data_IF_723243522895
#
_entry.id   IF_723243522895
#
_cell.length_a   1.000
_cell.length_b   1.000
_cell.length_c   1.000
_cell.angle_alpha   90.00
_cell.angle_beta   90.00
_cell.angle_gamma   90.00
#
_symmetry.space_group_name_H-M   'P 1'
#
loop_
_entity.id
_entity.type
_entity.pdbx_description
1 polymer ?
#
# COMPACT_ATOMS: atom_id res chain seq x y z
N UNK A 1 21.43 3.58 12.40
CA UNK A 1 21.67 4.94 11.09
C UNK A 1 20.11 6.07 11.34
N UNK A 2 20.38 6.94 10.65
CA UNK A 2 19.19 7.66 10.33
C UNK A 2 19.07 7.04 8.66
N UNK A 3 17.72 6.35 8.68
CA UNK A 3 17.26 6.08 7.43
C UNK A 3 16.50 6.96 6.79
N UNK A 4 17.58 7.26 5.60
CA UNK A 4 17.09 8.58 4.68
C UNK A 4 15.81 7.67 3.64
N UNK A 5 14.92 7.91 4.18
CA UNK A 5 13.42 7.36 3.74
C UNK A 5 12.95 8.62 2.58
N UNK A 6 12.50 8.04 1.34
CA UNK A 6 12.12 9.36 0.39
C UNK A 6 10.59 9.04 0.51
N UNK A 7 9.86 10.01 0.29
CA UNK A 7 8.46 9.78 0.32
C UNK A 7 8.44 10.79 -1.13
N UNK A 8 8.07 10.21 -2.08
CA UNK A 8 7.57 10.61 -3.95
C UNK A 8 6.41 10.47 -4.51
N UNK A 9 5.71 11.01 -4.12
CA UNK A 9 4.21 11.05 -4.94
C UNK A 9 3.45 10.28 -4.04
N UNK A 10 3.67 10.30 -2.48
CA UNK A 10 3.20 9.13 -1.63
C UNK A 10 3.46 7.89 -1.64
N UNK A 11 4.49 7.46 -2.21
CA UNK A 11 5.07 5.90 -2.58
C UNK A 11 6.11 6.29 -1.61
N UNK A 12 6.56 5.41 -1.02
CA UNK A 12 7.80 5.13 0.48
C UNK A 12 8.64 4.21 -0.40
N UNK A 13 9.93 4.77 -0.40
CA UNK A 13 11.10 4.58 -0.57
C UNK A 13 12.15 4.23 0.14
N UNK A 14 13.28 3.53 0.43
CA UNK A 14 14.00 3.49 1.54
C UNK A 14 15.66 3.75 0.38
N UNK A 15 16.56 4.59 1.22
CA UNK A 15 17.81 4.78 0.31
C UNK A 15 18.73 3.81 0.72
N UNK A 16 19.43 3.88 -0.22
CA UNK A 16 20.46 2.22 -0.14
C UNK A 16 22.05 2.57 -1.13
N UNK A 17 22.84 3.51 -0.52
CA UNK A 17 23.77 4.33 -1.11
C UNK A 17 23.06 5.41 -2.19
N UNK A 18 23.60 5.41 -3.26
CA UNK A 18 23.06 6.07 -4.30
C UNK A 18 21.73 5.40 -4.98
N UNK A 19 21.01 4.24 -4.27
CA UNK A 19 19.86 3.40 -5.12
C UNK A 19 18.86 3.66 -3.98
N UNK A 20 17.34 3.19 -4.26
CA UNK A 20 16.52 3.25 -3.67
C UNK A 20 16.02 1.75 -3.57
N UNK A 21 15.23 1.18 -2.59
CA UNK A 21 14.41 0.19 -2.12
C UNK A 21 13.16 0.52 -2.52
N UNK A 22 11.89 -0.11 -3.10
CA UNK A 22 10.32 0.35 -2.90
C UNK A 22 9.93 -0.07 -1.93
N UNK A 23 8.81 0.04 -0.98
CA UNK A 23 8.28 -0.61 0.10
C UNK A 23 6.98 -0.61 -0.32
N UNK A 24 6.48 -1.80 -0.47
CA UNK A 24 4.67 -2.22 -0.54
C UNK A 24 4.94 -3.85 0.52
N UNK A 25 3.51 -2.87 1.38
CA UNK A 25 3.41 -3.71 2.26
C UNK A 25 2.11 -4.94 2.03
N UNK A 26 1.66 -4.72 0.39
CA UNK A 26 0.62 -5.30 -0.65
C UNK A 26 1.29 -6.41 -1.13
N UNK A 27 2.28 -6.35 -1.22
CA UNK A 27 3.26 -6.99 -2.29
C UNK A 27 3.55 -8.27 -1.60
N UNK A 28 4.39 -8.86 -2.63
CA UNK A 28 4.87 -10.64 -2.67
C UNK A 28 5.96 -10.45 -1.89
N UNK A 29 6.86 -11.68 -2.05
CA UNK A 29 8.14 -11.66 -1.30
C UNK A 29 9.09 -10.51 -1.57
N UNK A 30 10.05 -10.55 -0.78
CA UNK A 30 11.06 -9.45 -1.18
C UNK A 30 11.91 -9.69 -2.40
N UNK A 31 12.58 -9.15 -3.10
CA UNK A 31 13.47 -9.68 -4.19
C UNK A 31 14.49 -8.05 -4.69
N UNK A 32 15.77 -8.56 -5.44
CA UNK A 32 15.83 -7.45 -6.11
C UNK A 32 16.36 -7.73 -7.68
N UNK A 33 15.92 -6.20 -8.19
CA UNK A 33 16.22 -6.07 -9.72
C UNK A 33 17.50 -6.01 -10.37
N UNK A 34 17.88 -6.56 -11.22
CA UNK A 34 18.90 -6.86 -11.78
C UNK A 34 20.00 -5.10 -11.67
N UNK A 35 20.82 -5.24 -10.97
CA UNK A 35 22.23 -4.91 -10.78
C UNK A 35 22.99 -5.26 -10.42
N UNK A 36 23.86 -5.97 -11.84
CA UNK A 36 25.68 -6.43 -11.28
C UNK A 36 26.65 -5.96 -10.87
N UNK A 37 26.05 -4.79 -9.90
CA UNK A 37 27.44 -4.05 -9.31
C UNK A 37 26.76 -4.41 -7.75
N UNK A 38 25.50 -4.79 -7.36
CA UNK A 38 25.08 -5.42 -5.50
C UNK A 38 25.51 -6.87 -5.68
N UNK A 39 25.78 -7.32 -4.96
CA UNK A 39 25.97 -8.60 -4.21
C UNK A 39 24.96 -8.71 -3.30
N UNK A 40 24.16 -9.31 -3.60
CA UNK A 40 23.30 -9.83 -2.10
C UNK A 40 22.85 -11.00 -2.35
N UNK A 41 22.56 -11.43 -0.94
CA UNK A 41 21.69 -13.27 -0.95
C UNK A 41 20.37 -12.95 -1.37
N UNK A 42 19.83 -11.70 -1.84
CA UNK A 42 18.37 -11.45 -2.17
C UNK A 42 17.91 -12.85 -3.44
N UNK A 43 16.71 -13.07 -3.39
CA UNK A 43 16.81 -13.67 -4.67
C UNK A 43 16.23 -13.15 -5.88
N UNK A 44 16.72 -13.30 -6.69
CA UNK A 44 16.95 -12.22 -8.09
C UNK A 44 15.49 -12.77 -8.82
N UNK A 45 14.40 -11.47 -9.19
CA UNK A 45 13.66 -11.86 -10.41
C UNK A 45 13.79 -10.59 -10.99
N UNK A 46 13.33 -11.18 -12.24
CA UNK A 46 13.10 -10.14 -13.49
C UNK A 46 11.50 -9.33 -13.11
N UNK A 47 10.51 -8.34 -13.35
CA UNK A 47 9.53 -8.48 -12.86
C UNK A 47 8.76 -7.29 -13.68
N UNK A 48 8.88 -7.54 -15.03
CA UNK A 48 8.13 -6.16 -16.07
C UNK A 48 7.27 -5.53 -15.33
N UNK A 49 5.82 -6.14 -14.81
CA UNK A 49 5.16 -5.58 -14.16
C UNK A 49 5.65 -4.44 -13.38
N UNK A 50 6.51 -4.35 -12.88
CA UNK A 50 6.89 -3.18 -12.13
C UNK A 50 8.35 -2.03 -12.75
N UNK A 51 8.28 -2.20 -14.23
CA UNK A 51 9.18 -1.56 -15.15
C UNK A 51 8.53 -0.45 -15.25
N UNK A 52 7.66 0.34 -14.63
CA UNK A 52 6.76 1.62 -13.90
C UNK A 52 7.97 2.30 -13.05
N UNK A 53 8.64 1.36 -11.73
CA UNK A 53 9.32 1.67 -10.68
C UNK A 53 10.61 2.41 -11.71
N UNK A 54 11.10 3.79 -10.68
CA UNK A 54 12.22 4.34 -11.05
C UNK A 54 13.42 3.14 -11.50
N UNK A 55 14.34 3.63 -12.44
CA UNK A 55 15.92 2.57 -12.64
C UNK A 55 16.58 2.46 -11.27
N UNK A 56 16.48 3.65 -11.07
CA UNK A 56 17.33 3.80 -9.20
C UNK A 56 16.79 2.50 -8.43
N UNK A 57 15.37 1.99 -8.44
CA UNK A 57 15.13 0.83 -7.67
C UNK A 57 15.64 -0.53 -8.06
N UNK A 58 16.23 -0.71 -6.87
CA UNK A 58 17.08 -2.13 -6.97
C UNK A 58 16.71 -2.91 -6.25
N UNK A 59 15.78 -2.93 -5.23
CA UNK A 59 15.24 -3.89 -4.55
C UNK A 59 13.70 -2.81 -4.22
N UNK A 60 12.92 -4.74 -3.94
CA UNK A 60 11.46 -4.30 -3.93
C UNK A 60 11.47 -5.69 -2.64
N UNK A 61 10.97 -4.47 -1.49
CA UNK A 61 10.50 -4.98 0.13
C UNK A 61 9.23 -5.29 -0.20
N UNK A 62 8.80 -6.94 0.16
CA UNK A 62 7.42 -7.02 0.06
C UNK A 62 7.21 -7.47 1.62
N UNK A 63 5.87 -8.17 1.57
CA UNK A 63 5.16 -8.80 2.76
C UNK A 63 6.49 -9.33 3.89
N UNK A 64 7.22 -9.92 3.23
CA UNK A 64 8.16 -11.01 3.71
C UNK A 64 9.34 -9.80 5.25
N UNK A 65 9.47 -8.98 4.07
CA UNK A 65 10.26 -7.72 5.08
C UNK A 65 9.60 -6.88 5.86
N UNK A 66 8.54 -6.82 6.22
CA UNK A 66 7.69 -6.43 7.17
C UNK A 66 7.29 -7.16 8.52
N UNK A 67 7.74 -8.62 8.53
CA UNK A 67 7.13 -9.62 9.41
C UNK A 67 7.90 -9.38 10.89
N UNK A 68 7.53 -9.54 12.32
CA UNK A 68 7.97 -9.34 13.36
C UNK A 68 8.69 -8.17 14.08
N UNK A 69 8.27 -7.02 13.07
CA UNK A 69 8.82 -5.73 13.22
C UNK A 69 7.75 -4.83 13.47
N UNK A 70 8.34 -3.55 14.30
CA UNK A 70 6.77 -2.45 14.17
C UNK A 70 7.46 -1.30 13.26
N UNK A 71 6.91 -1.11 12.74
CA UNK A 71 7.10 0.19 11.52
C UNK A 71 6.28 1.54 11.99
N UNK A 72 6.65 2.23 12.06
CA UNK A 72 6.23 3.81 11.91
C UNK A 72 6.52 4.81 10.46
N UNK A 73 5.17 4.51 9.83
CA UNK A 73 4.60 5.52 8.63
C UNK A 73 4.56 6.33 8.67
N UNK A 74 4.61 7.71 9.24
CA UNK A 74 5.20 8.99 9.29
C UNK A 74 4.80 9.90 7.99
N UNK A 75 3.59 10.12 7.11
CA UNK A 75 3.22 10.58 5.90
C UNK A 75 3.71 12.02 6.12
N UNK A 76 2.67 11.95 7.23
CA UNK A 76 3.18 13.84 7.55
C UNK A 76 4.10 14.61 7.69
N UNK A 77 5.20 13.90 8.24
CA UNK A 77 6.15 14.32 8.26
C UNK A 77 7.01 13.81 7.34
N UNK A 78 6.85 12.79 6.29
CA UNK A 78 7.22 11.96 5.11
C UNK A 78 9.12 11.06 5.80
N UNK A 79 8.41 10.76 6.87
CA UNK A 79 9.24 9.83 7.91
C UNK A 79 8.80 7.83 7.88
N UNK A 80 9.97 7.51 7.44
CA UNK A 80 9.47 5.83 7.69
C UNK A 80 10.94 5.15 8.55
N UNK A 81 10.32 4.60 9.62
CA UNK A 81 11.39 4.18 10.06
C UNK A 81 10.94 2.68 11.19
N UNK A 82 12.07 1.57 11.11
CA UNK A 82 11.61 0.73 11.70
C UNK A 82 11.29 0.80 13.59
N UNK A 83 10.35 1.20 14.82
CA UNK A 83 10.80 1.66 16.26
C UNK A 83 10.79 -0.10 16.87
N UNK A 84 10.80 0.21 18.22
CA UNK A 84 11.02 -1.02 19.24
C UNK A 84 10.16 -0.91 20.35
N UNK A 85 9.06 0.12 20.30
CA UNK A 85 8.46 0.07 20.94
C UNK A 85 7.07 1.35 20.82
N UNK A 86 5.93 1.08 21.11
CA UNK A 86 4.29 1.42 20.71
C UNK A 86 4.32 2.77 21.53
N UNK A 87 4.38 4.04 21.50
CA UNK A 87 3.71 4.93 22.17
C UNK A 87 2.66 4.51 22.77
N UNK A 88 2.44 4.89 23.97
CA UNK A 88 1.38 4.94 25.25
C UNK A 88 0.46 5.61 24.39
N UNK A 89 -1.21 5.33 24.83
CA UNK A 89 -2.27 6.15 24.33
C UNK A 89 -2.55 6.38 23.14
N UNK A 90 -1.85 5.21 21.96
CA UNK A 90 -2.40 5.29 20.85
C UNK A 90 -3.98 4.39 20.82
N UNK A 91 -4.66 4.55 19.77
CA UNK A 91 -5.99 4.02 19.57
C UNK A 91 -5.79 2.77 19.11
N UNK A 92 -5.93 1.78 19.40
CA UNK A 92 -5.63 0.22 18.47
C UNK A 92 -6.72 -0.49 17.05
N UNK A 93 -6.01 -0.63 16.43
CA UNK A 93 -6.67 -1.34 14.91
C UNK A 93 -6.30 -2.80 15.18
N UNK A 94 -7.32 -3.60 15.05
CA UNK A 94 -6.18 -4.95 14.80
C UNK A 94 -6.50 -5.43 13.08
N UNK A 95 -5.47 -5.45 12.81
CA UNK A 95 -5.21 -6.32 11.47
C UNK A 95 -5.66 -7.99 11.97
N UNK A 96 -6.79 -8.07 10.50
CA UNK A 96 -7.47 -8.99 10.90
C UNK A 96 -6.92 -10.78 10.22
N UNK A 97 -5.43 -10.65 9.79
CA UNK A 97 -4.70 -11.72 9.71
C UNK A 97 -3.81 -12.34 10.64
N UNK A 98 -3.80 -13.38 11.09
CA UNK A 98 -3.29 -14.48 11.68
C UNK A 98 -1.56 -14.90 11.08
N UNK A 99 -1.60 -15.44 10.06
CA UNK A 99 -1.02 -16.40 9.59
C UNK A 99 0.54 -15.70 8.53
N UNK A 100 0.18 -14.46 8.29
CA UNK A 100 0.92 -13.81 6.66
C UNK A 100 1.50 -12.41 7.40
N UNK A 101 1.51 -11.47 6.88
CA UNK A 101 2.29 -10.22 6.88
C UNK A 101 1.29 -9.25 6.91
N UNK A 102 0.01 -9.24 5.88
CA UNK A 102 -0.67 -8.87 5.42
C UNK A 102 -1.67 -7.90 6.06
N UNK A 103 -1.26 -6.33 6.08
CA UNK A 103 -1.87 -5.63 6.77
C UNK A 103 -3.44 -5.59 6.62
N UNK A 104 -4.38 -6.05 6.68
CA UNK A 104 -5.64 -6.03 6.58
C UNK A 104 -6.32 -5.58 7.68
N UNK A 105 -7.13 -4.17 7.43
CA UNK A 105 -7.93 -4.08 8.57
C UNK A 105 -9.31 -3.62 7.96
N UNK A 106 -10.18 -3.20 8.97
CA UNK A 106 -11.92 -2.57 8.43
C UNK A 106 -11.55 -1.06 8.27
N UNK A 107 -12.52 -0.77 7.21
CA UNK A 107 -13.03 0.41 7.24
C UNK A 107 -14.16 0.93 6.97
N UNK A 108 -14.73 1.97 7.50
CA UNK A 108 -16.11 2.55 6.90
C UNK A 108 -16.23 2.78 5.32
N UNK A 109 -16.71 2.61 4.03
CA UNK A 109 -17.12 2.91 3.03
C UNK A 109 -18.37 2.08 2.61
N UNK A 110 -19.25 3.39 1.96
CA UNK A 110 -20.56 3.28 2.01
C UNK A 110 -21.23 2.89 2.78
N UNK A 111 -21.19 3.61 3.94
CA UNK A 111 -21.89 3.03 5.39
C UNK A 111 -21.62 1.26 5.61
N UNK A 112 -20.50 0.70 5.42
CA UNK A 112 -21.03 -0.41 5.80
C UNK A 112 -19.09 -0.64 6.36
N UNK A 113 -18.78 -1.71 6.96
CA UNK A 113 -17.99 -1.93 7.63
C UNK A 113 -16.89 -3.19 6.71
N UNK A 114 -16.27 -2.30 5.85
CA UNK A 114 -15.43 -2.71 4.42
C UNK A 114 -13.98 -3.62 5.15
N UNK A 115 -13.52 -4.84 4.60
CA UNK A 115 -11.93 -4.81 4.58
C UNK A 115 -11.19 -4.41 3.55
N UNK A 116 -10.19 -3.72 3.82
CA UNK A 116 -9.15 -3.27 2.71
C UNK A 116 -7.87 -3.65 3.15
N UNK A 117 -6.92 -3.81 2.64
CA UNK A 117 -5.25 -4.22 2.53
C UNK A 117 -4.99 -2.58 2.73
N UNK A 118 -4.21 -2.42 3.76
CA UNK A 118 -2.91 -1.57 3.96
C UNK A 118 -1.52 -1.76 3.15
N UNK A 119 -1.68 -1.16 2.29
CA UNK A 119 -0.41 -1.14 0.61
C UNK A 119 0.15 0.08 0.47
N UNK A 120 1.47 0.12 0.96
CA UNK A 120 2.01 1.44 0.83
C UNK A 120 2.71 1.23 -0.98
N UNK A 121 2.80 0.17 -1.18
CA UNK A 121 2.76 -0.07 -2.81
C UNK A 121 2.01 0.36 -3.75
N UNK A 122 0.94 0.55 -3.49
CA UNK A 122 -0.41 0.63 -4.36
C UNK A 122 -0.22 1.55 -5.43
N UNK A 123 0.45 1.66 -6.27
CA UNK A 123 0.75 2.76 -7.37
C UNK A 123 0.01 3.08 -8.69
N UNK A 124 -0.37 3.95 -8.77
CA UNK A 124 -0.70 4.23 -10.73
C UNK A 124 0.45 5.13 -11.36
N UNK A 125 0.35 5.11 -12.81
CA UNK A 125 1.19 6.20 -13.69
C UNK A 125 0.72 6.99 -14.30
N UNK A 126 1.04 7.95 -14.12
CA UNK A 126 0.51 8.99 -14.32
C UNK A 126 1.29 10.12 -15.38
N UNK A 127 0.93 10.69 -16.32
CA UNK A 127 2.19 12.12 -17.57
C UNK A 127 3.65 11.24 -16.78
N UNK A 128 3.95 9.85 -16.55
CA UNK A 128 5.01 8.93 -16.88
C UNK A 128 5.50 9.38 -15.53
N UNK A 129 5.03 9.96 -14.63
CA UNK A 129 5.59 9.95 -13.02
C UNK A 129 4.41 8.98 -12.17
N UNK A 130 5.33 8.14 -11.26
CA UNK A 130 4.35 7.26 -10.07
C UNK A 130 3.90 7.90 -9.22
N UNK A 131 2.69 7.35 -8.69
CA UNK A 131 2.04 7.67 -7.60
C UNK A 131 1.55 7.20 -6.87
N UNK A 132 1.15 6.79 -5.27
CA UNK A 132 0.46 6.32 -4.22
C UNK A 132 -0.79 6.19 -4.87
N UNK A 133 -1.67 5.38 -5.02
CA UNK A 133 -3.19 5.26 -4.70
C UNK A 133 -3.82 4.26 -4.06
N UNK A 134 -5.16 4.55 -4.47
CA UNK A 134 -5.65 3.45 -3.48
C UNK A 134 -6.74 2.18 -5.00
N UNK A 135 -7.25 1.14 -4.56
CA UNK A 135 -7.48 0.08 -5.02
C UNK A 135 -8.87 -0.18 -4.95
N UNK A 136 -9.80 -0.57 -6.07
CA UNK A 136 -10.98 -0.90 -5.74
C UNK A 136 -11.26 -2.35 -6.77
N UNK A 137 -11.54 -3.53 -6.17
CA UNK A 137 -11.75 -4.30 -7.43
C UNK A 137 -12.48 -4.29 -8.33
N UNK A 138 -12.62 -4.57 -9.55
CA UNK A 138 -13.52 -4.42 -10.25
C UNK A 138 -14.74 -4.75 -10.58
N UNK A 139 -15.14 -5.82 -9.48
CA UNK A 139 -16.47 -5.82 -9.36
C UNK A 139 -17.19 -4.61 -8.71
N UNK A 140 -16.33 -4.49 -7.40
CA UNK A 140 -17.35 -3.36 -6.20
C UNK A 140 -17.16 -1.83 -7.38
N UNK A 141 -16.15 -1.59 -8.17
CA UNK A 141 -16.00 -0.82 -8.97
C UNK A 141 -17.20 -0.32 -10.09
N UNK A 142 -17.08 -1.24 -10.61
CA UNK A 142 -18.03 -1.64 -12.04
C UNK A 142 -19.65 -1.58 -11.49
N UNK A 143 -20.40 -2.01 -9.82
CA UNK A 143 -21.15 -1.40 -9.24
C UNK A 143 -21.24 -0.28 -8.85
N UNK A 144 -20.24 0.91 -8.41
CA UNK A 144 -20.06 1.77 -7.99
C UNK A 144 -20.00 3.19 -9.25
N UNK A 145 -20.19 2.80 -10.29
CA UNK A 145 -19.45 3.61 -11.14
C UNK A 145 -20.53 4.65 -11.85
N UNK A 146 -21.92 4.35 -11.70
CA UNK A 146 -22.68 4.47 -12.28
C UNK A 146 -23.77 5.81 -11.11
N UNK A 147 -22.66 5.53 -9.64
CA UNK A 147 -23.25 6.40 -8.71
C UNK A 147 -22.12 7.35 -8.86
N UNK A 148 -21.00 6.77 -8.99
CA UNK A 148 -19.99 8.37 -8.12
C UNK A 148 -19.24 8.91 -9.50
N UNK A 149 -18.32 10.12 -9.31
CA UNK A 149 -17.91 10.50 -10.34
C UNK A 149 -16.45 9.44 -10.97
N UNK A 150 -17.04 8.76 -12.60
CA UNK A 150 -16.10 8.15 -12.89
C UNK A 150 -14.73 9.29 -13.91
N UNK A 151 -13.27 9.13 -13.69
CA UNK A 151 -12.62 9.45 -14.61
C UNK A 151 -11.96 8.70 -15.42
N UNK A 152 -12.69 8.31 -16.67
CA UNK A 152 -12.54 7.07 -17.75
C UNK A 152 -11.00 7.14 -18.04
N UNK A 153 -9.97 7.86 -17.93
CA UNK A 153 -8.68 7.78 -18.34
C UNK A 153 -7.56 8.34 -17.32
N UNK A 154 -8.07 7.21 -16.36
CA UNK A 154 -6.98 8.27 -15.42
C UNK A 154 -5.70 7.97 -15.23
N UNK A 155 -5.37 6.79 -15.79
CA UNK A 155 -3.81 6.36 -15.56
C UNK A 155 -3.35 6.23 -16.70
N UNK A 156 -2.00 6.32 -17.56
CA UNK A 156 -1.39 6.28 -18.50
C UNK A 156 -1.67 4.94 -19.54
N UNK A 157 -2.08 3.96 -18.37
CA UNK A 157 -2.81 2.80 -19.48
C UNK A 157 -3.87 2.35 -19.73
N UNK A 158 -4.45 3.78 -19.61
CA UNK A 158 -6.00 4.12 -19.63
C UNK A 158 -6.90 3.34 -18.33
N UNK A 159 -6.49 3.59 -17.44
CA UNK A 159 -7.13 2.35 -16.86
C UNK A 159 -8.53 3.60 -15.77
N UNK A 160 -9.66 3.33 -15.47
CA UNK A 160 -10.17 4.53 -15.28
C UNK A 160 -10.06 4.23 -13.72
N UNK A 161 -10.75 5.34 -12.87
CA UNK A 161 -10.52 5.80 -11.41
C UNK A 161 -12.19 6.04 -10.82
N UNK A 162 -12.41 6.04 -9.80
CA UNK A 162 -14.03 6.47 -8.91
C UNK A 162 -13.58 7.56 -8.59
N UNK A 163 -14.52 8.49 -7.86
CA UNK A 163 -14.04 9.30 -6.94
C UNK A 163 -15.01 9.08 -6.00
N UNK A 164 -14.49 8.37 -4.36
CA UNK A 164 -15.87 8.55 -3.35
C UNK A 164 -15.66 9.24 -2.93
N UNK A 165 -16.97 10.13 -2.61
CA UNK A 165 -17.53 12.09 -2.01
C UNK A 165 -16.03 11.20 0.13
N UNK A 166 -16.48 10.63 0.67
CA UNK A 166 -15.82 10.36 1.82
C UNK A 166 -15.54 8.86 2.15
N UNK A 167 -14.80 8.40 2.84
CA UNK A 167 -14.71 6.95 3.94
C UNK A 167 -14.30 7.24 5.13
N UNK A 168 -14.66 6.67 6.15
CA UNK A 168 -13.84 6.38 7.84
C UNK A 168 -12.98 5.51 7.67
N UNK A 169 -11.91 5.84 8.10
CA UNK A 169 -10.51 5.22 8.30
C UNK A 169 -10.15 5.84 9.66
N UNK A 170 -9.91 4.72 10.27
CA UNK A 170 -9.36 4.78 11.81
C UNK A 170 -10.00 6.23 12.45
N UNK A 171 -10.95 6.70 12.67
CA UNK A 171 -11.99 7.51 13.20
C UNK A 171 -11.79 8.67 12.33
N UNK A 172 -10.93 8.85 11.55
CA UNK A 172 -11.13 10.21 10.51
C UNK A 172 -11.90 9.69 9.44
N UNK A 173 -11.96 11.11 8.94
CA UNK A 173 -12.90 11.41 7.49
C UNK A 173 -11.81 11.89 6.32
N UNK A 174 -11.99 10.84 5.71
CA UNK A 174 -10.79 11.03 4.47
C UNK A 174 -11.95 11.46 3.38
N UNK A 175 -11.96 12.57 2.35
CA UNK A 175 -12.65 13.05 1.41
C UNK A 175 -12.41 12.78 0.19
N UNK A 176 -12.97 13.25 -0.98
CA UNK A 176 -13.02 13.22 -2.23
C UNK A 176 -11.95 11.55 -2.71
N UNK A 177 -11.85 10.73 -2.34
CA UNK A 177 -10.95 9.53 -2.50
C UNK A 177 -10.89 8.76 -3.61
N UNK A 178 -9.58 8.65 -4.58
CA UNK A 178 -9.69 8.53 -5.35
C UNK A 178 -9.25 6.85 -5.39
N UNK A 179 -9.91 6.05 -6.22
CA UNK A 179 -9.66 4.57 -6.52
C UNK A 179 -9.73 3.94 -7.42
N UNK A 180 -8.11 3.45 -8.14
CA UNK A 180 -7.90 2.98 -9.50
C UNK A 180 -9.08 1.91 -9.75
N UNK A 181 -9.63 1.19 -10.95
CA UNK A 181 -9.94 0.04 -11.20
C UNK A 181 -8.89 -1.14 -11.30
N UNK A 182 -9.22 -2.10 -10.41
CA UNK A 182 -8.17 -3.72 -10.88
C UNK A 182 -9.06 -4.44 -11.71
N UNK A 183 -8.54 -5.54 -12.30
CA UNK A 183 -9.59 -6.42 -13.03
C UNK A 183 -10.42 -6.83 -11.91
N UNK A 184 -11.43 -7.53 -12.46
CA UNK A 184 -12.30 -8.59 -11.41
C UNK A 184 -11.76 -9.72 -10.77
N UNK A 185 -12.07 -9.19 -9.44
CA UNK A 185 -11.81 -10.59 -8.46
C UNK A 185 -9.98 -10.69 -8.57
N UNK A 186 -9.67 -9.54 -8.69
CA UNK A 186 -7.99 -9.11 -8.66
C UNK A 186 -7.70 -9.23 -6.95
N UNK A 187 -8.24 -8.74 -6.00
CA UNK A 187 -8.23 -9.29 -4.78
C UNK A 187 -8.71 -10.62 -4.22
N UNK A 188 -10.02 -10.84 -4.54
CA UNK A 188 -10.73 -12.16 -3.99
C UNK A 188 -10.04 -13.60 -4.58
N UNK A 189 -9.43 -12.94 -5.83
CA UNK A 189 -8.73 -14.47 -6.32
C UNK A 189 -7.22 -14.50 -5.75
N UNK A 190 -6.20 -13.80 -5.63
CA UNK A 190 -4.67 -13.82 -5.51
C UNK A 190 -5.05 -13.55 -3.67
N UNK A 191 -5.46 -12.54 -3.28
CA UNK A 191 -5.14 -12.38 -1.79
C UNK A 191 -6.03 -13.38 -0.80
N UNK A 192 -7.59 -13.42 -1.21
CA UNK A 192 -8.04 -14.23 -0.45
C UNK A 192 -7.44 -15.75 -0.55
N UNK A 193 -6.99 -15.79 -1.62
CA UNK A 193 -6.39 -17.66 -1.54
C UNK A 193 -5.20 -17.48 -0.13
N UNK A 194 -4.65 -16.72 -0.55
CA UNK A 194 -3.01 -16.04 0.64
C UNK A 194 -3.95 -16.56 2.12
N UNK A 195 -4.87 -15.31 2.33
CA UNK A 195 -5.16 -14.68 3.66
C UNK A 195 -6.43 -15.58 4.25
N UNK A 196 -7.21 -16.10 3.33
CA UNK A 196 -8.58 -16.52 3.60
C UNK A 196 -9.68 -15.66 3.95
N UNK A 197 -9.24 -13.94 3.76
CA UNK A 197 -10.21 -12.79 4.16
C UNK A 197 -10.70 -11.96 2.95
N UNK A 198 -11.99 -12.50 2.24
CA UNK A 198 -12.05 -11.42 1.70
C UNK A 198 -12.32 -10.03 1.95
N UNK A 199 -11.42 -8.71 0.83
CA UNK A 199 -11.21 -7.62 1.03
C UNK A 199 -11.62 -6.76 -0.49
N UNK A 200 -12.12 -5.61 -0.01
CA UNK A 200 -12.55 -5.32 -1.49
C UNK A 200 -11.70 -3.96 -2.47
N UNK A 201 -10.37 -4.19 -1.66
CA UNK A 201 -9.77 -2.91 -2.81
C UNK A 201 -8.17 -3.25 -1.77
N UNK A 202 -7.44 -1.86 -1.68
CA UNK A 202 -6.86 -1.78 -1.03
C UNK A 202 -6.60 0.02 -0.95
N UNK A 203 -5.82 0.88 0.57
CA UNK A 203 -5.82 1.54 0.68
C UNK A 203 -4.29 1.71 0.69
N UNK A 204 -4.06 2.92 -0.27
CA UNK A 204 -2.89 3.30 -0.47
C UNK A 204 -2.72 5.28 -0.20
N UNK A 205 -1.30 5.37 -0.65
CA UNK A 205 -0.37 7.02 -0.43
C UNK A 205 -1.24 8.15 -0.64
N UNK A 206 -2.49 7.77 -1.40
CA UNK A 206 -3.76 9.05 -1.52
C UNK A 206 -4.51 9.09 -0.30
N UNK A 207 -4.31 8.29 0.43
CA UNK A 207 -5.48 8.12 1.75
C UNK A 207 -4.20 8.52 2.66
N UNK A 208 -3.02 7.29 3.19
CA UNK A 208 -2.80 7.31 3.82
C UNK A 208 -2.13 8.35 4.20
N UNK A 209 -1.50 9.59 3.08
CA UNK A 209 -0.77 10.54 3.40
C UNK A 209 -1.35 11.84 4.91
N UNK A 210 -2.62 11.14 5.09
CA UNK A 210 -3.12 11.97 6.14
C UNK A 210 -2.93 11.52 7.36
N UNK A 211 -2.38 10.65 7.79
CA UNK A 211 -2.07 9.90 9.26
C UNK A 211 -0.35 9.30 9.51
N UNK A 212 -0.12 9.80 10.69
CA UNK A 212 0.79 9.04 11.02
C UNK A 212 0.67 7.69 11.54
N UNK A 213 0.88 6.42 11.15
CA UNK A 213 0.15 5.11 11.66
C UNK A 213 1.87 4.23 11.67
N UNK A 214 1.72 3.61 12.79
CA UNK A 214 2.70 2.39 13.71
C UNK A 214 1.82 1.05 13.06
N UNK A 215 2.68 0.33 12.42
CA UNK A 215 1.85 -1.13 12.57
C UNK A 215 2.81 -2.19 12.90
N UNK A 216 2.23 -2.71 13.67
CA UNK A 216 2.93 -3.67 14.67
C UNK A 216 3.15 -5.36 13.98
N UNK A 217 3.35 -5.27 13.46
CA UNK A 217 3.18 -6.78 12.36
C UNK A 217 3.81 -8.01 13.84
N UNK A 218 4.35 -7.75 14.59
CA UNK A 218 4.73 -8.48 15.60
C UNK A 218 3.45 -8.60 16.31
N UNK A 219 2.47 -7.97 16.90
CA UNK A 219 1.48 -8.28 17.84
C UNK A 219 0.13 -8.25 16.94
N UNK A 220 -0.15 -7.57 15.25
CA UNK A 220 -0.91 -7.67 14.25
C UNK A 220 -1.97 -6.77 14.49
N UNK A 221 -1.36 -5.38 15.31
CA UNK A 221 -1.80 -3.97 15.54
C UNK A 221 -1.54 -3.04 14.71
N UNK A 222 -2.53 -2.07 13.85
CA UNK A 222 -2.35 -0.80 13.77
C UNK A 222 -2.66 0.81 14.77
N UNK A 223 -1.64 1.33 15.06
CA UNK A 223 -2.08 2.48 15.39
C UNK A 223 -2.20 3.47 15.30
N UNK A 224 -2.77 4.54 15.42
CA UNK A 224 -2.76 5.89 14.52
C UNK A 224 -2.65 6.95 15.87
#
# INVERSE_FOLDING_TARGET
MPTDTVLLNNLIYRKIDKYVGFLDTGGGMTFQFRNPDIVTNLPYREEPVLDYLPKKVIVFFGNDYFNNQIYLFDYIHKKFNVIHTVPKRLTPYPMLHKNLNYALFQLEFEGKKEVFLFDTGATTTRNKRNYGISFLDGTIFDRLQDTYKVIKKYDDDGSPCIIIPEIVIFDTIVKNVTFLRKEKNAFSIFMTNQTGIKHIGAIGGNVLKQFKIICDYKNKVIYV
#
